data_IF_557795186166
#
_entry.id   IF_557795186166
#
_cell.length_a   1.000
_cell.length_b   1.000
_cell.length_c   1.000
_cell.angle_alpha   90.00
_cell.angle_beta   90.00
_cell.angle_gamma   90.00
#
_symmetry.space_group_name_H-M   'P 1'
#
loop_
_entity.id
_entity.type
_entity.pdbx_description
1 polymer ?
#
# COMPACT_ATOMS: atom_id res chain seq x y z
N UNK A 1 5.98 -0.58 -13.68
CA UNK A 1 5.06 -2.20 -14.28
C UNK A 1 4.20 -2.83 -13.02
N UNK A 2 3.58 -3.27 -13.21
CA UNK A 2 2.82 -4.25 -12.24
C UNK A 2 3.74 -5.64 -11.71
N UNK A 3 4.27 -6.34 -13.17
CA UNK A 3 5.19 -7.25 -13.10
C UNK A 3 6.43 -7.19 -12.32
N UNK A 4 7.14 -6.04 -12.49
CA UNK A 4 8.04 -5.56 -11.59
C UNK A 4 7.92 -5.76 -10.09
N UNK A 5 6.76 -5.13 -9.81
CA UNK A 5 6.15 -4.73 -8.58
C UNK A 5 6.19 -6.14 -8.01
N UNK A 6 5.19 -6.94 -8.70
CA UNK A 6 5.47 -8.59 -8.20
C UNK A 6 6.80 -8.95 -7.72
N UNK A 7 7.93 -8.99 -8.88
CA UNK A 7 9.07 -9.73 -8.36
C UNK A 7 10.12 -9.00 -7.54
N UNK A 8 9.91 -7.26 -7.31
CA UNK A 8 10.55 -6.86 -5.56
C UNK A 8 9.46 -7.51 -4.74
N UNK A 9 8.67 -7.28 -5.02
CA UNK A 9 7.32 -7.69 -3.70
C UNK A 9 7.59 -9.60 -2.78
N UNK A 10 7.94 -10.24 -3.94
CA UNK A 10 8.43 -11.71 -3.76
C UNK A 10 9.88 -11.50 -3.02
N UNK A 11 10.91 -10.67 -2.85
CA UNK A 11 11.77 -10.80 -2.24
C UNK A 11 11.36 -10.00 -0.62
N UNK A 12 10.90 -9.79 -0.22
CA UNK A 12 10.26 -9.52 0.82
C UNK A 12 9.64 -10.44 1.96
N UNK A 13 9.38 -9.89 3.46
CA UNK A 13 9.12 -10.91 4.20
C UNK A 13 8.36 -11.45 4.57
N UNK A 14 7.71 -13.18 4.94
CA UNK A 14 6.65 -13.62 4.95
C UNK A 14 5.37 -13.13 5.14
N UNK A 15 4.14 -13.25 4.62
CA UNK A 15 2.55 -12.60 5.06
C UNK A 15 2.85 -11.15 4.22
N UNK A 16 3.43 -10.48 3.53
CA UNK A 16 3.28 -9.19 3.06
C UNK A 16 2.32 -9.18 2.59
N UNK A 17 1.50 -8.38 2.84
CA UNK A 17 0.40 -7.49 2.32
C UNK A 17 0.42 -6.40 0.93
N UNK A 18 0.30 -6.72 0.34
CA UNK A 18 1.09 -5.81 -1.25
C UNK A 18 -0.03 -5.40 -1.59
N UNK A 19 -0.07 -3.90 -1.74
CA UNK A 19 -1.02 -2.77 -2.09
C UNK A 19 -0.66 -2.03 -3.33
N UNK A 20 -0.93 -2.05 -4.69
CA UNK A 20 -0.56 -1.52 -5.83
C UNK A 20 -1.28 -0.31 -6.05
N UNK A 21 -1.21 0.76 -5.96
CA UNK A 21 -1.35 2.31 -6.26
C UNK A 21 -1.22 2.64 -7.47
N UNK A 22 -2.33 3.10 -8.20
CA UNK A 22 -2.48 3.68 -9.88
C UNK A 22 -3.05 3.66 -10.16
N UNK A 23 -3.13 4.15 -11.73
CA UNK A 23 -4.23 4.39 -12.25
C UNK A 23 -3.91 4.47 -14.02
N UNK A 24 -4.64 3.97 -14.75
CA UNK A 24 -5.95 3.42 -14.24
C UNK A 24 -5.85 2.11 -13.41
N UNK A 25 -6.79 1.62 -12.95
CA UNK A 25 -7.03 0.18 -11.51
C UNK A 25 -5.72 -0.54 -12.59
N UNK A 26 -4.72 -1.14 -12.02
CA UNK A 26 -4.12 -2.13 -12.43
C UNK A 26 -4.92 -3.66 -12.56
N UNK A 27 -5.08 -4.01 -13.69
CA UNK A 27 -5.84 -5.45 -13.55
C UNK A 27 -4.86 -6.14 -12.66
N UNK A 28 -5.15 -6.16 -11.28
CA UNK A 28 -4.97 -7.13 -10.07
C UNK A 28 -4.62 -8.30 -10.26
N UNK A 29 -5.70 -9.29 -11.50
CA UNK A 29 -5.81 -10.55 -11.62
C UNK A 29 -4.38 -11.29 -12.01
N UNK A 30 -3.95 -10.85 -13.34
CA UNK A 30 -2.69 -11.58 -13.45
C UNK A 30 -1.38 -10.95 -12.73
N UNK A 31 -0.86 -9.86 -11.74
CA UNK A 31 -0.08 -9.63 -10.61
C UNK A 31 -0.50 -10.57 -9.77
N UNK A 32 -1.16 -10.73 -9.23
CA UNK A 32 -2.06 -11.33 -8.22
C UNK A 32 -1.51 -12.99 -8.30
N UNK A 33 -2.15 -13.87 -9.17
CA UNK A 33 -2.03 -14.92 -9.80
C UNK A 33 -0.38 -15.03 -10.18
N UNK A 34 0.57 -13.99 -10.44
CA UNK A 34 1.97 -14.16 -10.42
C UNK A 34 2.28 -14.36 -9.02
N UNK A 35 2.04 -13.57 -8.08
CA UNK A 35 2.67 -12.74 -6.73
C UNK A 35 2.16 -14.55 -6.23
N UNK A 36 1.17 -15.17 -5.95
CA UNK A 36 0.73 -15.97 -5.71
C UNK A 36 1.59 -17.24 -6.05
N UNK A 37 2.19 -17.46 -7.61
CA UNK A 37 2.79 -18.65 -7.97
C UNK A 37 3.90 -18.28 -7.22
N UNK A 38 4.89 -17.08 -7.01
CA UNK A 38 5.82 -16.78 -6.27
C UNK A 38 6.12 -17.20 -4.73
N UNK A 39 4.62 -16.80 -4.08
CA UNK A 39 5.05 -16.63 -2.56
C UNK A 39 3.31 -17.06 -2.06
N UNK A 40 3.15 -18.14 -2.10
CA UNK A 40 2.03 -18.22 -1.62
C UNK A 40 1.52 -17.86 -0.46
N UNK A 41 1.96 -17.31 0.27
CA UNK A 41 1.98 -16.52 2.17
C UNK A 41 1.16 -15.18 1.58
N UNK A 42 1.79 -14.75 0.59
CA UNK A 42 1.91 -12.99 0.49
C UNK A 42 -0.07 -12.88 -0.51
N UNK A 43 -0.49 -11.70 -0.01
CA UNK A 43 -1.74 -10.87 -0.77
C UNK A 43 -1.49 -9.52 -1.69
N UNK A 44 -2.35 -9.67 -2.46
CA UNK A 44 -1.78 -8.32 -3.49
C UNK A 44 -3.20 -7.67 -3.52
N UNK A 45 -3.67 -6.34 -3.91
CA UNK A 45 -4.88 -5.98 -3.66
C UNK A 45 -4.46 -4.21 -4.38
N UNK A 46 -5.46 -4.29 -5.64
CA UNK A 46 -4.77 -2.96 -6.40
C UNK A 46 -6.26 -2.51 -6.62
N UNK A 47 -5.47 -0.85 -5.92
CA UNK A 47 -6.57 0.03 -5.32
C UNK A 47 -6.19 1.50 -6.70
N UNK A 48 -7.26 2.39 -6.91
CA UNK A 48 -6.74 4.08 -7.32
C UNK A 48 -6.06 4.44 -6.19
N UNK A 49 -5.64 5.76 -6.36
CA UNK A 49 -4.90 6.73 -5.76
C UNK A 49 -6.06 6.91 -4.56
N UNK A 50 -7.72 7.55 -5.54
CA UNK A 50 -8.72 7.32 -4.69
C UNK A 50 -9.45 6.94 -3.80
N UNK A 51 -8.90 5.54 -4.02
CA UNK A 51 -9.26 4.57 -2.79
C UNK A 51 -8.40 4.95 -1.21
N UNK A 52 -7.46 5.31 -1.31
CA UNK A 52 -6.00 5.58 -0.71
C UNK A 52 -6.28 6.91 0.69
N UNK A 53 -7.96 6.18 0.85
CA UNK A 53 -8.18 7.42 2.09
C UNK A 53 -7.29 7.03 3.56
N UNK A 54 -8.01 7.82 4.51
CA UNK A 54 -7.57 7.58 5.94
C UNK A 54 -8.48 6.63 6.98
N UNK A 55 -9.50 6.31 6.12
CA UNK A 55 -10.15 5.44 6.50
C UNK A 55 -9.51 4.11 6.18
N UNK A 56 -8.95 3.75 4.73
CA UNK A 56 -8.83 2.83 4.46
C UNK A 56 -7.62 2.12 4.76
N UNK A 57 -6.80 3.41 5.41
CA UNK A 57 -5.18 3.01 5.99
C UNK A 57 -5.61 2.26 7.73
N UNK A 58 -6.55 3.01 7.93
CA UNK A 58 -7.18 2.80 9.44
C UNK A 58 -7.54 1.17 10.15
N UNK A 59 -8.10 0.84 8.73
CA UNK A 59 -8.99 -0.58 8.97
C UNK A 59 -7.71 -1.52 8.19
N UNK A 60 -6.98 -1.08 8.40
CA UNK A 60 -5.67 -2.27 7.77
C UNK A 60 -5.15 -3.20 9.08
N UNK A 61 -5.07 -3.98 8.96
CA UNK A 61 -4.80 -5.05 10.51
C UNK A 61 -3.25 -4.44 10.79
N UNK A 62 -2.79 -4.23 11.99
CA UNK A 62 -1.33 -3.53 12.47
C UNK A 62 -0.54 -5.12 12.67
N UNK A 63 -0.76 -6.41 12.37
CA UNK A 63 -0.56 -7.61 12.41
C UNK A 63 0.79 -7.92 11.42
N UNK A 64 0.82 -7.16 10.26
CA UNK A 64 1.58 -7.69 9.28
C UNK A 64 2.33 -6.79 9.04
N UNK A 65 3.74 -7.08 7.48
CA UNK A 65 4.42 -6.10 6.94
C UNK A 65 3.37 -5.58 5.53
N UNK A 66 3.94 -4.27 5.66
CA UNK A 66 2.60 -3.88 3.87
C UNK A 66 3.90 -3.61 2.89
N UNK A 67 4.08 -3.81 1.94
CA UNK A 67 4.29 -3.65 0.65
C UNK A 67 3.42 -2.43 -0.12
N UNK A 68 3.72 -1.29 -0.01
CA UNK A 68 3.04 -0.09 -0.68
C UNK A 68 4.00 0.30 -2.50
N UNK A 69 2.95 0.06 -3.14
CA UNK A 69 3.55 -0.29 -4.80
C UNK A 69 2.58 0.95 -5.10
N UNK A 70 3.59 2.35 -5.27
CA UNK A 70 2.57 3.90 -5.52
C UNK A 70 3.85 4.60 -6.87
N UNK A 71 2.37 4.70 -7.29
CA UNK A 71 2.88 5.54 -9.03
C UNK A 71 3.41 7.03 -8.43
N UNK A 72 5.07 6.84 -9.01
CA UNK A 72 5.58 8.04 -8.78
C UNK A 72 5.37 9.50 -8.56
N UNK A 73 4.06 10.20 -9.13
CA UNK A 73 3.48 10.87 -9.42
C UNK A 73 2.46 11.23 -8.24
N UNK A 74 1.95 10.13 -7.46
CA UNK A 74 1.19 10.06 -6.40
C UNK A 74 1.41 10.99 -5.04
N UNK A 75 1.84 12.00 -5.21
CA UNK A 75 2.12 12.23 -3.87
C UNK A 75 1.33 12.22 -2.45
N UNK A 76 -0.10 12.63 -2.91
CA UNK A 76 -1.28 12.70 -1.80
C UNK A 76 -1.11 11.15 -1.33
N UNK A 77 -1.13 9.62 -2.09
CA UNK A 77 -1.22 8.46 -1.53
C UNK A 77 -0.33 8.45 -0.43
N UNK A 78 0.80 9.20 -1.15
CA UNK A 78 2.67 8.73 -0.30
C UNK A 78 2.19 9.72 0.72
N UNK A 79 2.10 10.84 0.92
CA UNK A 79 1.78 11.34 2.47
C UNK A 79 1.01 10.65 3.03
N UNK A 80 -0.32 10.29 2.77
CA UNK A 80 -1.37 9.42 3.55
C UNK A 80 -0.80 8.25 4.08
N UNK A 81 -0.07 7.89 3.07
CA UNK A 81 0.99 6.61 3.80
C UNK A 81 1.16 6.60 5.24
N UNK A 82 2.56 7.94 5.08
CA UNK A 82 3.74 8.35 5.86
C UNK A 82 3.17 8.70 7.28
N UNK A 83 1.69 9.34 7.08
CA UNK A 83 1.64 9.24 8.41
C UNK A 83 0.61 8.51 9.36
N UNK A 84 0.49 7.38 8.49
CA UNK A 84 -0.62 5.76 8.93
C UNK A 84 1.13 5.27 9.67
N UNK A 85 1.83 5.26 8.71
CA UNK A 85 3.05 4.12 8.56
C UNK A 85 5.06 4.56 8.54
N UNK A 86 5.68 4.06 9.68
CA UNK A 86 6.86 3.82 9.54
C UNK A 86 7.53 3.30 8.74
N UNK A 87 7.74 4.36 7.33
CA UNK A 87 8.41 3.37 5.99
C UNK A 87 9.86 3.27 5.93
N UNK A 88 10.36 2.70 5.36
CA UNK A 88 11.56 2.25 5.26
C UNK A 88 12.26 3.64 4.07
N UNK A 89 13.52 3.70 3.58
CA UNK A 89 13.65 4.67 2.33
C UNK A 89 12.79 4.07 1.44
N UNK A 90 12.15 5.18 0.62
CA UNK A 90 11.93 4.31 -1.20
C UNK A 90 12.88 3.74 -1.66
N UNK A 91 12.18 2.58 -2.37
CA UNK A 91 12.85 1.79 -3.45
C UNK A 91 12.27 1.81 -5.02
N UNK A 92 13.12 2.35 -5.68
CA UNK A 92 12.77 2.76 -7.28
C UNK A 92 13.31 1.50 -8.06
N UNK A 93 12.44 1.35 -9.03
CA UNK A 93 12.93 0.27 -9.84
C UNK A 93 14.57 0.06 -10.31
N UNK A 94 15.81 -0.62 -10.30
CA UNK A 94 16.76 -0.65 -10.98
C UNK A 94 16.74 -0.13 -12.66
N UNK A 95 16.02 -0.56 -13.55
CA UNK A 95 15.68 -0.31 -14.38
C UNK A 95 15.07 0.80 -14.88
N UNK A 96 14.95 1.93 -14.38
CA UNK A 96 13.88 3.04 -14.19
C UNK A 96 13.73 3.35 -15.73
N UNK A 97 15.01 4.00 -16.17
CA UNK A 97 15.00 4.54 -17.51
C UNK A 97 14.45 3.74 -18.41
N UNK A 98 14.32 2.26 -18.68
CA UNK A 98 13.79 1.91 -19.26
C UNK A 98 11.70 1.73 -19.44
N UNK A 99 11.16 1.78 -17.97
CA UNK A 99 10.17 1.83 -17.48
C UNK A 99 9.63 3.34 -17.95
N UNK A 100 8.29 3.64 -19.01
CA UNK A 100 7.60 4.62 -18.96
C UNK A 100 7.17 5.01 -17.65
N UNK A 101 7.81 6.58 -17.23
CA UNK A 101 7.37 7.13 -15.74
C UNK A 101 5.82 6.86 -15.74
N UNK A 102 4.62 7.00 -16.00
CA UNK A 102 3.30 6.60 -15.92
C UNK A 102 3.15 5.30 -15.66
N UNK A 103 4.29 4.67 -15.48
CA UNK A 103 3.96 2.68 -15.35
C UNK A 103 5.09 2.80 -13.76
N UNK A 104 6.11 3.54 -13.85
CA UNK A 104 6.45 3.06 -12.63
C UNK A 104 6.03 3.27 -11.30
N UNK A 105 6.65 2.40 -10.43
CA UNK A 105 6.36 1.89 -9.02
C UNK A 105 7.17 2.69 -7.96
N UNK A 106 6.78 3.09 -7.16
CA UNK A 106 8.44 3.64 -6.15
C UNK A 106 7.84 2.52 -4.88
N UNK A 107 8.36 1.66 -4.06
CA UNK A 107 7.91 0.67 -2.72
C UNK A 107 8.40 1.39 -1.76
N UNK A 108 6.78 1.78 -0.85
CA UNK A 108 7.46 1.98 0.78
C UNK A 108 6.93 0.76 1.42
N UNK A 109 8.01 0.19 1.70
CA UNK A 109 7.86 -1.13 2.71
C UNK A 109 7.55 -0.70 3.86
N UNK A 110 6.70 -1.29 4.90
CA UNK A 110 6.42 -0.55 6.38
C UNK A 110 6.35 -2.11 7.04
N UNK A 111 7.21 -2.42 7.57
CA UNK A 111 7.43 -3.55 8.29
C UNK A 111 6.64 -3.76 9.67
N UNK A 112 6.24 -5.15 10.22
CA UNK A 112 5.48 -5.42 11.39
C UNK A 112 5.44 -4.47 12.44
N UNK A 113 4.02 -3.83 12.75
CA UNK A 113 4.70 -3.09 14.25
C UNK A 113 4.87 -1.45 13.45
N UNK A 114 4.92 -1.50 12.56
CA UNK A 114 5.59 -0.18 11.98
C UNK A 114 4.48 1.05 12.03
N UNK A 115 3.09 0.48 12.35
CA UNK A 115 1.85 1.50 12.33
C UNK A 115 2.27 2.77 13.59
N UNK A 116 1.96 3.69 13.10
CA UNK A 116 2.34 5.00 13.73
C UNK A 116 1.15 5.08 15.04
N UNK A 117 1.12 5.41 16.22
CA UNK A 117 0.47 5.63 17.46
C UNK A 117 -0.86 6.90 17.11
N UNK A 118 -0.08 7.46 16.23
CA UNK A 118 -1.16 8.73 15.80
C UNK A 118 -2.32 8.31 15.24
N UNK A 119 -2.00 7.07 13.90
CA UNK A 119 -3.20 6.59 13.27
C UNK A 119 -4.15 6.00 14.05
N UNK A 120 -3.88 5.31 15.19
CA UNK A 120 -5.22 4.61 16.19
C UNK A 120 -6.03 5.73 16.70
N UNK A 121 -5.48 7.43 17.31
CA UNK A 121 -5.65 8.06 18.38
C UNK A 121 -6.68 8.63 17.35
N UNK A 122 -6.65 9.31 15.90
CA UNK A 122 -7.39 9.84 15.53
C UNK A 122 -8.87 8.99 14.67
N UNK A 123 -8.35 7.75 14.56
CA UNK A 123 -10.14 6.57 14.71
C UNK A 123 -10.84 6.88 15.31
N UNK A 124 -10.20 6.46 16.80
CA UNK A 124 -11.10 6.73 18.17
C UNK A 124 -11.95 7.81 18.49
N UNK A 125 -10.86 9.29 17.88
CA UNK A 125 -11.67 10.15 18.08
C UNK A 125 -12.83 10.63 16.85
N UNK A 126 -12.85 10.21 15.96
CA UNK A 126 -13.77 10.51 15.05
C UNK A 126 -14.94 9.45 15.03
N UNK A 127 -14.72 8.04 15.34
CA UNK A 127 -15.97 7.41 16.24
C UNK A 127 -17.20 7.78 17.26
N UNK A 128 -16.29 8.82 18.34
CA UNK A 128 -16.91 9.23 19.37
C UNK A 128 -17.52 10.41 18.98
N UNK A 129 -17.62 11.18 17.67
CA UNK A 129 -18.37 12.52 17.38
C UNK A 129 -19.32 12.35 16.68
N UNK A 130 -19.84 10.88 16.28
CA UNK A 130 -21.28 10.82 15.46
C UNK A 130 -22.37 11.00 16.72
N UNK A 131 -23.09 12.05 16.64
CA UNK A 131 -24.40 12.07 18.21
C UNK A 131 -25.02 10.83 17.20
N UNK A 132 -25.85 10.03 17.60
CA UNK A 132 -26.91 9.40 17.46
C UNK A 132 -28.22 10.42 17.26
N UNK A 133 -28.42 10.52 16.20
CA UNK A 133 -29.62 11.49 15.82
C UNK A 133 -30.78 10.81 16.10
N UNK A 134 -31.58 10.78 17.40
CA UNK A 134 -32.48 10.25 17.78
C UNK A 134 -33.81 10.41 16.76
N UNK A 135 -34.34 8.96 16.88
CA UNK A 135 -35.68 9.55 16.50
C UNK A 135 -36.65 9.65 17.47
#
# INVERSE_FOLDING_TARGET
>A
DSVDAVLRAADLDENTFVVLVGEPVVDGNVPSHFLNFLRADMTLQSITPQEVTQRYLADLPAIRPYAFFVAQNDAHSINLIREFFYLRPPEITPNYEEIPEDRQFVLYYAPMGSVRDTARAKNIQLQIITPQAGE
#
